data_IF_855393612352
#
_entry.id   IF_855393612352
#
_cell.length_a   1.000
_cell.length_b   1.000
_cell.length_c   1.000
_cell.angle_alpha   90.00
_cell.angle_beta   90.00
_cell.angle_gamma   90.00
#
_symmetry.space_group_name_H-M   'P 1'
#
loop_
_entity.id
_entity.type
_entity.pdbx_description
1 polymer ?
#
# COMPACT_ATOMS: atom_id res chain seq x y z
N UNK A 1 6.47 2.54 -21.46
CA UNK A 1 6.87 2.60 -19.88
C UNK A 1 5.99 1.66 -19.16
N UNK A 2 5.99 1.39 -18.37
CA UNK A 2 5.30 0.41 -17.44
C UNK A 2 4.75 1.19 -16.28
N UNK A 3 3.69 1.69 -15.86
CA UNK A 3 3.83 2.30 -14.22
C UNK A 3 2.86 0.94 -13.56
N UNK A 4 4.14 0.39 -12.55
CA UNK A 4 3.58 -0.53 -11.89
C UNK A 4 2.73 0.36 -10.18
N UNK A 5 1.74 -0.52 -9.69
CA UNK A 5 1.36 0.32 -8.60
C UNK A 5 1.15 -1.09 -7.80
N UNK A 6 1.48 -0.60 -6.53
CA UNK A 6 1.24 -1.98 -5.13
C UNK A 6 -0.33 -1.27 -4.28
N UNK A 7 -1.04 -2.25 -4.94
CA UNK A 7 -2.11 -2.22 -4.45
C UNK A 7 -2.47 -2.39 -2.98
N UNK A 8 -2.86 -1.38 -2.27
CA UNK A 8 -3.26 -1.77 -0.87
C UNK A 8 -4.12 -0.80 -0.10
N UNK A 9 -4.76 -0.47 1.27
CA UNK A 9 -5.68 0.50 1.71
C UNK A 9 -5.04 1.39 1.51
N UNK A 10 -5.96 3.05 1.28
CA UNK A 10 -5.87 3.82 1.16
C UNK A 10 -5.13 4.67 2.37
N UNK A 11 -5.82 4.30 3.52
CA UNK A 11 -5.15 4.35 5.08
C UNK A 11 -4.00 4.51 5.16
N UNK A 12 -3.55 2.96 4.67
CA UNK A 12 -1.65 2.33 4.97
C UNK A 12 -0.91 3.02 3.69
N UNK A 13 -1.21 3.19 2.52
CA UNK A 13 -0.52 3.95 1.27
C UNK A 13 -0.93 5.42 2.30
N UNK A 14 -1.49 6.30 2.96
CA UNK A 14 -1.14 7.75 3.59
C UNK A 14 -0.19 7.33 5.05
N UNK A 15 -0.33 6.22 5.35
CA UNK A 15 0.44 5.89 6.76
C UNK A 15 1.96 5.93 6.14
N UNK A 16 1.90 5.01 5.02
CA UNK A 16 3.81 4.72 4.32
C UNK A 16 3.81 5.86 3.87
N UNK A 17 3.44 6.49 3.01
CA UNK A 17 3.70 7.92 2.74
C UNK A 17 4.22 8.95 3.50
N UNK A 18 3.90 9.04 4.55
CA UNK A 18 3.41 10.22 5.33
C UNK A 18 4.81 9.69 6.53
N UNK A 19 5.12 8.69 6.41
CA UNK A 19 6.07 7.86 7.09
C UNK A 19 5.70 7.57 8.83
N UNK A 20 4.21 7.90 8.77
CA UNK A 20 3.44 7.31 10.51
C UNK A 20 3.82 5.87 10.63
N UNK A 21 3.64 4.88 9.58
CA UNK A 21 4.15 3.91 9.43
C UNK A 21 5.21 3.30 8.49
N UNK A 22 6.19 2.51 8.64
CA UNK A 22 7.37 2.10 8.13
C UNK A 22 7.57 0.69 7.96
N UNK A 23 6.80 0.12 8.38
CA UNK A 23 7.14 -1.51 8.44
C UNK A 23 5.21 -1.97 7.56
N UNK A 24 5.25 -3.02 6.56
CA UNK A 24 4.26 -3.31 6.15
C UNK A 24 4.59 -4.81 6.20
N UNK A 25 3.51 -5.83 7.12
CA UNK A 25 3.32 -7.14 6.77
C UNK A 25 2.32 -7.78 6.05
N UNK A 26 2.63 -8.39 5.10
CA UNK A 26 2.13 -8.82 3.58
C UNK A 26 2.07 -10.53 3.84
N UNK A 27 0.69 -11.51 3.96
CA UNK A 27 0.92 -12.33 4.03
C UNK A 27 1.53 -12.47 2.06
N UNK A 28 2.37 -13.34 2.06
CA UNK A 28 2.84 -13.83 0.52
C UNK A 28 1.96 -14.73 -0.36
N UNK A 29 2.16 -15.57 -1.31
CA UNK A 29 1.21 -15.58 -2.16
C UNK A 29 1.19 -17.09 -1.44
N UNK A 30 0.15 -18.13 -2.08
CA UNK A 30 0.30 -19.44 -1.89
C UNK A 30 1.55 -20.24 -2.76
N UNK A 31 1.92 -20.00 -3.34
CA UNK A 31 3.16 -20.44 -4.00
C UNK A 31 4.76 -19.38 -4.75
N UNK A 32 5.39 -18.89 -3.49
CA UNK A 32 6.64 -18.77 -3.71
C UNK A 32 7.76 -19.91 -4.55
N UNK A 33 8.18 -19.64 -5.46
CA UNK A 33 8.86 -20.16 -6.41
C UNK A 33 10.35 -20.35 -5.21
N UNK A 34 11.16 -21.23 -6.29
CA UNK A 34 12.70 -21.19 -5.40
C UNK A 34 13.41 -20.08 -5.03
N UNK A 35 12.89 -18.67 -5.74
CA UNK A 35 13.38 -17.38 -5.40
C UNK A 35 12.77 -16.50 -4.04
N UNK A 36 11.71 -17.31 -3.80
CA UNK A 36 11.52 -16.71 -2.46
C UNK A 36 10.43 -15.64 -2.37
N UNK A 37 9.95 -14.91 -1.40
CA UNK A 37 9.06 -13.45 -1.85
C UNK A 37 10.67 -12.29 -1.81
N UNK A 38 9.88 -11.48 -2.77
CA UNK A 38 11.00 -10.99 -3.41
C UNK A 38 9.63 -9.80 -3.94
N UNK A 39 9.99 -8.08 -3.79
CA UNK A 39 9.38 -7.10 -4.96
C UNK A 39 10.08 -7.22 -6.26
N UNK A 40 8.94 -7.48 -7.52
CA UNK A 40 8.95 -8.06 -9.04
C UNK A 40 9.56 -6.39 -9.51
N UNK A 41 9.24 -5.88 -8.54
CA UNK A 41 8.99 -4.36 -9.31
C UNK A 41 10.03 -3.14 -8.53
N UNK A 42 11.11 -2.60 -8.68
CA UNK A 42 11.97 -1.89 -7.37
C UNK A 42 11.54 -0.44 -7.52
N UNK A 43 10.81 -0.32 -8.19
CA UNK A 43 9.96 1.17 -8.46
C UNK A 43 8.36 1.46 -8.97
N UNK A 44 7.95 1.85 -7.60
CA UNK A 44 6.06 1.57 -7.88
C UNK A 44 5.45 2.70 -7.15
N UNK A 45 4.12 2.95 -7.33
CA UNK A 45 3.20 3.98 -7.24
C UNK A 45 2.69 3.12 -5.82
N UNK A 46 1.87 3.45 -4.95
CA UNK A 46 1.22 3.44 -4.00
C UNK A 46 -0.49 3.40 -4.46
N UNK A 47 -0.72 1.87 -4.99
CA UNK A 47 -1.96 2.44 -5.07
C UNK A 47 -3.55 2.03 -4.37
N UNK A 48 -4.04 3.07 -3.88
CA UNK A 48 -4.89 3.29 -2.70
C UNK A 48 -6.30 2.69 -3.79
N UNK A 49 -6.92 1.96 -2.58
CA UNK A 49 -7.87 1.40 -2.51
C UNK A 49 -8.84 1.11 -1.27
N UNK A 50 -10.21 1.22 -1.20
CA UNK A 50 -11.00 0.81 -0.35
C UNK A 50 -12.31 -0.18 -0.19
N UNK A 51 -11.36 -1.42 -0.89
CA UNK A 51 -11.80 -2.48 -1.28
C UNK A 51 -11.52 -3.36 -0.44
N UNK A 52 -12.74 -3.68 0.63
CA UNK A 52 -12.56 -4.73 1.85
C UNK A 52 -11.94 -3.76 3.28
N UNK A 53 -11.16 -2.44 3.01
CA UNK A 53 -11.55 -1.69 4.46
C UNK A 53 -11.95 -2.03 5.58
N UNK A 54 -11.14 -2.36 6.55
CA UNK A 54 -11.51 -3.21 7.84
C UNK A 54 -11.16 -1.84 8.89
N UNK A 55 -11.87 -0.54 8.90
CA UNK A 55 -11.30 0.65 9.38
C UNK A 55 -11.58 0.26 11.40
N UNK A 56 -12.09 -0.76 11.67
CA UNK A 56 -12.06 -1.19 13.27
C UNK A 56 -11.18 -2.06 13.38
N UNK A 57 -10.03 -2.27 12.47
CA UNK A 57 -8.73 -2.90 12.45
C UNK A 57 -7.45 -2.13 12.99
N UNK A 58 -7.86 -0.89 12.55
CA UNK A 58 -6.17 0.08 12.51
C UNK A 58 -6.85 1.10 13.48
N UNK A 59 -5.63 1.68 14.01
CA UNK A 59 -5.58 2.39 15.07
C UNK A 59 -4.87 3.96 14.39
N UNK A 60 -6.35 4.45 14.16
CA UNK A 60 -5.92 5.81 13.23
C UNK A 60 -7.39 7.19 13.82
N UNK A 61 -6.54 8.11 14.33
CA UNK A 61 -7.60 9.24 14.44
C UNK A 61 -8.80 9.46 13.43
N UNK A 62 -9.92 9.62 14.07
CA UNK A 62 -11.23 9.17 12.84
C UNK A 62 -11.40 10.97 12.07
N UNK A 63 -10.18 11.94 12.88
CA UNK A 63 -9.84 12.87 11.66
C UNK A 63 -9.25 12.57 10.24
N UNK A 64 -8.38 11.62 10.44
CA UNK A 64 -7.63 11.18 9.35
C UNK A 64 -8.15 9.63 8.31
N UNK A 65 -9.18 9.35 8.90
CA UNK A 65 -10.09 8.44 7.75
C UNK A 65 -10.17 8.75 6.77
N UNK A 66 -9.81 8.18 5.39
CA UNK A 66 -9.75 8.86 4.37
C UNK A 66 -11.51 8.13 4.00
N UNK A 67 -11.88 9.21 3.23
CA UNK A 67 -13.58 9.06 2.36
C UNK A 67 -12.96 8.16 1.10
N UNK A 68 -13.94 7.48 0.69
CA UNK A 68 -14.10 7.16 -0.60
C UNK A 68 -14.58 7.83 -1.44
N UNK A 69 -14.34 8.30 -2.88
CA UNK A 69 -14.64 9.31 -3.73
C UNK A 69 -15.01 8.53 -4.78
N UNK A 70 -15.20 9.08 -6.26
CA UNK A 70 -15.59 8.65 -7.59
C UNK A 70 -14.06 8.54 -8.03
N UNK A 71 -12.91 9.01 -7.42
CA UNK A 71 -11.18 9.47 -8.27
C UNK A 71 -10.90 8.87 -7.37
N UNK A 72 -9.85 8.15 -7.35
CA UNK A 72 -8.48 7.70 -6.33
C UNK A 72 -7.02 8.98 -6.77
N UNK A 73 -6.29 9.44 -6.11
CA UNK A 73 -5.59 9.74 -6.35
C UNK A 73 -3.89 9.29 -6.44
N UNK A 74 -3.31 8.82 -6.84
CA UNK A 74 -2.21 8.11 -6.55
C UNK A 74 -1.09 9.11 -6.51
N UNK A 75 -0.56 9.74 -4.94
CA UNK A 75 0.30 10.47 -4.69
C UNK A 75 1.60 9.96 -3.90
N UNK A 76 1.62 8.45 -3.89
CA UNK A 76 3.11 8.49 -3.37
C UNK A 76 4.02 7.28 -4.55
N UNK A 77 5.10 7.98 -3.93
CA UNK A 77 6.11 7.01 -5.31
C UNK A 77 6.95 6.29 -4.39
N UNK A 78 7.32 4.93 -4.57
CA UNK A 78 7.91 4.05 -3.66
C UNK A 78 9.45 3.54 -4.57
N UNK A 79 10.65 3.36 -4.37
CA UNK A 79 11.53 3.10 -4.10
C UNK A 79 12.08 1.65 -3.51
N UNK A 80 11.97 0.36 -4.14
CA UNK A 80 12.79 -0.47 -3.06
C UNK A 80 14.87 -0.09 -2.95
N UNK A 81 15.44 0.01 -1.88
CA UNK A 81 16.47 0.08 -1.23
C UNK A 81 17.32 -1.14 -1.00
N UNK A 82 18.48 -1.30 -1.40
CA UNK A 82 19.33 -2.70 -1.49
C UNK A 82 20.08 -2.83 -0.30
#
# INVERSE_FOLDING_TARGET
MESAGFKEWSLVCDALGRGRQSVILRKGGIAEGRGGFSFRHREFFLFPTFFHEQIAKVRIAAADIPVPGSTVAIRWYARVER
#
